data_IF_955538687687
#
_entry.id   IF_955538687687
#
_cell.length_a   1.000
_cell.length_b   1.000
_cell.length_c   1.000
_cell.angle_alpha   90.00
_cell.angle_beta   90.00
_cell.angle_gamma   90.00
#
_symmetry.space_group_name_H-M   'P 1'
#
loop_
_entity.id
_entity.type
_entity.pdbx_description
1 polymer ?
#
# COMPACT_ATOMS: atom_id res chain seq x y z
N UNK A 1 21.87 -3.19 -8.90
CA UNK A 1 22.45 -3.75 -8.44
C UNK A 1 22.89 -3.28 -7.07
N UNK A 2 22.23 -4.04 -5.61
CA UNK A 2 22.02 -3.72 -4.74
C UNK A 2 23.56 -3.68 -3.35
N UNK A 3 24.10 -2.54 -3.36
CA UNK A 3 25.06 -2.35 -2.34
C UNK A 3 25.03 -3.90 -1.47
N UNK A 4 24.37 -4.07 -0.96
CA UNK A 4 24.73 -5.49 0.33
C UNK A 4 23.31 -6.21 0.10
N UNK A 5 23.55 -7.46 0.35
CA UNK A 5 22.83 -8.97 0.52
C UNK A 5 21.74 -8.80 1.13
N UNK A 6 20.51 -8.92 0.46
CA UNK A 6 19.09 -8.65 0.96
C UNK A 6 18.58 -9.41 1.56
N UNK A 7 19.46 -10.73 1.72
CA UNK A 7 19.47 -11.82 3.24
C UNK A 7 20.12 -11.68 4.19
N UNK A 8 21.49 -11.51 4.19
CA UNK A 8 22.59 -11.57 5.56
C UNK A 8 22.98 -10.45 5.79
N UNK A 9 22.59 -9.03 5.03
CA UNK A 9 23.07 -7.79 5.10
C UNK A 9 24.83 -7.58 4.65
N UNK A 10 25.50 -8.50 3.95
CA UNK A 10 26.63 -8.65 3.41
C UNK A 10 26.79 -7.54 2.12
N UNK A 11 28.06 -6.95 2.25
CA UNK A 11 28.45 -5.89 1.07
C UNK A 11 28.69 -6.89 -0.35
N UNK A 12 27.55 -5.78 -1.06
CA UNK A 12 27.88 -6.92 -2.29
C UNK A 12 28.81 -6.21 -3.10
N UNK A 13 30.51 -5.83 -3.07
CA UNK A 13 31.53 -4.88 -3.64
C UNK A 13 32.14 -5.73 -4.51
N UNK A 14 32.02 -7.49 -4.16
CA UNK A 14 32.78 -8.06 -5.48
C UNK A 14 32.00 -8.59 -5.92
N UNK A 15 31.56 -9.24 -7.64
CA UNK A 15 30.96 -9.97 -8.51
C UNK A 15 31.45 -11.07 -7.42
N UNK A 16 32.66 -11.78 -7.04
CA UNK A 16 32.73 -13.01 -6.80
C UNK A 16 31.87 -13.43 -5.86
N UNK A 17 31.71 -12.77 -5.08
CA UNK A 17 30.40 -12.78 -3.71
C UNK A 17 29.30 -13.28 -4.32
N UNK A 18 28.67 -12.58 -5.48
CA UNK A 18 27.22 -12.45 -5.93
C UNK A 18 26.46 -13.96 -6.28
N UNK A 19 25.24 -13.78 -5.79
CA UNK A 19 24.67 -14.91 -5.91
C UNK A 19 24.16 -15.28 -7.40
N UNK A 20 23.81 -16.03 -7.71
CA UNK A 20 23.25 -16.60 -9.20
C UNK A 20 21.72 -16.72 -9.42
N UNK A 21 21.14 -16.94 -10.04
CA UNK A 21 19.72 -17.12 -10.72
C UNK A 21 19.49 -17.95 -11.45
N UNK A 22 18.18 -18.70 -11.76
CA UNK A 22 18.40 -19.98 -12.53
C UNK A 22 18.85 -20.19 -13.62
N UNK A 23 19.21 -19.27 -14.05
CA UNK A 23 19.78 -19.32 -15.83
C UNK A 23 21.70 -18.64 -15.65
N UNK A 24 21.81 -18.75 -14.12
CA UNK A 24 23.55 -18.47 -14.30
C UNK A 24 23.68 -16.97 -14.48
N UNK A 25 22.44 -16.23 -14.74
CA UNK A 25 23.08 -15.10 -14.54
C UNK A 25 23.02 -14.57 -13.11
N UNK A 26 24.37 -13.47 -12.57
CA UNK A 26 24.19 -12.82 -11.36
C UNK A 26 23.22 -12.05 -10.68
N UNK A 27 22.57 -12.40 -9.64
CA UNK A 27 21.74 -11.98 -8.37
C UNK A 27 22.07 -10.56 -8.48
N UNK A 28 21.07 -9.87 -8.79
CA UNK A 28 20.69 -8.44 -8.24
C UNK A 28 20.78 -8.12 -6.95
N UNK A 29 20.42 -8.95 -6.10
CA UNK A 29 20.08 -8.52 -4.46
C UNK A 29 20.69 -9.77 -3.54
N UNK A 30 21.62 -10.80 -4.04
CA UNK A 30 21.70 -11.74 -2.98
C UNK A 30 23.41 -12.38 -3.16
N UNK A 31 24.04 -12.83 -2.12
CA UNK A 31 25.21 -12.90 -1.78
C UNK A 31 25.41 -14.72 -2.68
N UNK A 32 26.45 -15.54 -2.86
CA UNK A 32 26.62 -16.50 -3.15
C UNK A 32 26.23 -17.58 -1.91
N UNK A 33 26.63 -17.24 -1.09
CA UNK A 33 26.24 -17.53 0.21
C UNK A 33 25.12 -17.96 0.87
N UNK A 34 24.05 -17.05 0.28
CA UNK A 34 22.43 -17.12 0.42
C UNK A 34 21.95 -18.01 -0.53
N UNK A 35 22.45 -17.38 -1.96
CA UNK A 35 21.61 -17.64 -3.02
C UNK A 35 22.53 -18.09 -4.23
N UNK A 36 21.47 -19.21 -5.03
CA UNK A 36 22.85 -19.62 -5.93
C UNK A 36 21.85 -20.77 -6.57
N UNK A 37 21.84 -20.22 -8.30
CA UNK A 37 20.82 -21.43 -9.06
C UNK A 37 19.39 -20.88 -8.64
N UNK A 38 18.96 -19.76 -8.19
CA UNK A 38 17.93 -18.95 -8.39
C UNK A 38 16.98 -19.28 -6.99
N UNK A 39 17.51 -20.31 -6.00
CA UNK A 39 17.06 -20.63 -4.79
C UNK A 39 18.02 -20.45 -3.71
N UNK A 40 17.51 -20.23 -2.45
CA UNK A 40 18.00 -19.60 -1.06
C UNK A 40 18.86 -21.03 -1.03
N UNK A 41 19.78 -21.00 -0.10
CA UNK A 41 20.44 -22.26 -0.04
C UNK A 41 19.84 -22.97 1.25
N UNK A 42 19.15 -21.95 1.98
CA UNK A 42 18.85 -22.54 3.34
C UNK A 42 17.08 -22.02 2.93
N UNK A 43 16.91 -22.24 2.73
CA UNK A 43 14.77 -22.05 2.77
C UNK A 43 14.37 -21.81 3.84
N UNK A 44 14.45 -22.58 4.38
CA UNK A 44 13.60 -22.77 5.98
C UNK A 44 14.30 -22.33 7.01
N UNK A 45 15.68 -21.37 6.90
CA UNK A 45 16.59 -20.99 7.47
C UNK A 45 15.80 -19.70 8.26
N UNK A 46 15.57 -19.72 9.93
CA UNK A 46 14.68 -18.45 10.12
C UNK A 46 15.75 -17.10 10.48
N UNK A 47 15.15 -16.02 10.89
CA UNK A 47 16.21 -15.23 10.88
C UNK A 47 16.78 -14.80 12.68
N UNK A 48 16.44 -15.39 13.63
CA UNK A 48 17.32 -15.77 14.47
C UNK A 48 18.58 -16.80 13.93
N UNK A 49 17.97 -18.03 13.44
CA UNK A 49 18.88 -18.57 12.98
C UNK A 49 19.95 -17.84 11.99
N UNK A 50 20.33 -17.00 11.01
CA UNK A 50 20.15 -16.10 10.19
C UNK A 50 21.59 -15.13 11.06
N UNK A 51 21.39 -14.72 11.99
CA UNK A 51 22.21 -13.99 13.51
C UNK A 51 22.96 -14.75 14.02
N UNK A 52 22.81 -16.11 14.29
CA UNK A 52 23.75 -16.98 14.60
C UNK A 52 24.72 -17.71 13.18
N UNK A 53 24.26 -17.40 12.20
CA UNK A 53 25.12 -18.25 11.06
C UNK A 53 25.83 -16.49 10.76
N UNK A 54 25.78 -15.08 11.25
CA UNK A 54 26.60 -14.10 11.07
C UNK A 54 27.24 -14.20 11.93
N UNK A 55 26.91 -13.79 12.94
CA UNK A 55 27.68 -13.43 13.79
C UNK A 55 29.31 -14.20 14.49
N UNK A 56 29.84 -15.57 13.79
CA UNK A 56 30.97 -15.68 14.10
C UNK A 56 31.69 -15.04 12.98
N UNK A 57 31.32 -14.46 11.58
CA UNK A 57 32.35 -13.86 10.44
C UNK A 57 32.34 -12.35 10.88
N UNK A 58 31.11 -11.42 12.07
CA UNK A 58 31.64 -10.08 12.54
C UNK A 58 32.77 -10.19 13.36
N UNK A 59 32.79 -10.89 14.24
CA UNK A 59 33.78 -12.14 15.47
C UNK A 59 34.86 -11.99 14.92
N UNK A 60 35.32 -12.20 13.94
CA UNK A 60 36.56 -12.51 13.36
C UNK A 60 37.05 -11.29 12.40
N UNK A 61 36.03 -10.28 12.04
CA UNK A 61 36.24 -9.19 11.63
C UNK A 61 36.24 -7.56 12.58
N UNK A 62 36.50 -8.11 14.05
CA UNK A 62 36.67 -7.66 15.23
C UNK A 62 35.43 -7.31 15.86
N UNK A 63 34.11 -7.74 15.81
CA UNK A 63 33.01 -6.94 16.25
C UNK A 63 32.99 -7.93 17.57
N UNK A 64 32.12 -6.87 18.51
CA UNK A 64 31.95 -7.70 19.66
C UNK A 64 30.73 -8.57 19.38
N UNK A 65 30.18 -9.48 20.12
CA UNK A 65 29.23 -10.55 19.44
C UNK A 65 28.00 -10.29 20.19
N UNK A 66 27.57 -9.03 21.54
CA UNK A 66 26.64 -8.53 21.29
C UNK A 66 26.44 -7.32 20.45
N UNK A 67 27.30 -6.67 19.94
CA UNK A 67 27.45 -5.53 19.07
C UNK A 67 26.91 -6.24 17.57
N UNK A 68 27.25 -7.11 17.56
CA UNK A 68 27.14 -8.17 16.16
C UNK A 68 25.49 -8.43 16.46
N UNK A 69 24.83 -8.91 17.34
CA UNK A 69 23.64 -9.53 17.81
C UNK A 69 22.56 -8.38 17.05
N UNK A 70 23.08 -7.22 18.42
CA UNK A 70 22.14 -5.95 18.02
C UNK A 70 22.13 -5.23 16.87
N UNK A 71 23.26 -5.19 16.21
CA UNK A 71 23.50 -4.66 14.41
C UNK A 71 22.57 -5.68 13.88
N UNK A 72 22.69 -6.84 14.03
CA UNK A 72 21.91 -7.83 12.83
C UNK A 72 20.65 -7.74 13.22
N UNK A 73 19.93 -7.78 14.50
CA UNK A 73 18.12 -7.68 14.58
C UNK A 73 17.85 -6.30 14.65
N UNK A 74 18.86 -5.20 14.06
CA UNK A 74 18.26 -3.97 13.59
C UNK A 74 17.84 -4.39 12.15
N UNK A 75 18.87 -4.66 11.06
CA UNK A 75 18.99 -4.90 10.09
C UNK A 75 18.89 -6.12 9.37
N UNK A 76 18.62 -6.77 9.45
CA UNK A 76 17.51 -7.97 9.08
C UNK A 76 16.50 -8.03 8.88
N UNK A 77 15.31 -7.33 9.51
CA UNK A 77 14.07 -7.33 9.63
C UNK A 77 13.64 -6.33 8.21
N UNK A 78 14.35 -5.80 7.84
CA UNK A 78 14.65 -4.53 6.99
C UNK A 78 14.98 -4.75 5.03
N UNK A 79 15.76 -6.34 5.45
CA UNK A 79 15.70 -7.09 4.11
C UNK A 79 14.94 -8.22 3.30
N UNK A 80 14.85 -7.70 2.55
CA UNK A 80 13.70 -8.06 1.01
C UNK A 80 13.21 -10.32 1.92
N UNK A 81 14.49 -10.75 2.11
CA UNK A 81 14.30 -12.17 2.63
C UNK A 81 13.27 -12.15 3.79
N UNK A 82 13.32 -10.93 4.70
CA UNK A 82 12.99 -11.58 6.27
C UNK A 82 12.29 -10.32 6.80
N UNK A 83 12.20 -8.94 5.71
CA UNK A 83 11.29 -8.15 5.98
C UNK A 83 9.94 -8.65 5.57
N UNK A 84 8.89 -8.91 6.63
CA UNK A 84 7.60 -9.41 6.03
C UNK A 84 7.16 -8.24 5.28
N UNK A 85 7.23 -8.54 4.28
CA UNK A 85 6.14 -8.44 3.07
C UNK A 85 5.09 -9.15 3.87
N UNK A 86 4.02 -7.87 4.92
CA UNK A 86 2.89 -8.00 4.83
C UNK A 86 2.80 -7.82 3.11
N UNK A 87 2.45 -9.81 2.91
CA UNK A 87 1.98 -10.11 1.36
C UNK A 87 0.40 -9.39 1.65
N UNK A 88 0.38 -8.36 1.28
CA UNK A 88 -0.92 -7.73 1.63
C UNK A 88 -2.02 -8.77 0.55
N UNK A 89 -2.87 -9.46 1.37
CA UNK A 89 -3.73 -10.52 0.59
C UNK A 89 -4.64 -8.94 0.08
N UNK A 90 -4.73 -9.26 -1.20
CA UNK A 90 -5.97 -8.80 -2.36
C UNK A 90 -6.97 -9.95 -2.75
N UNK A 91 -7.86 -9.25 -3.33
CA UNK A 91 -8.75 -10.07 -4.02
C UNK A 91 -8.82 -9.57 -5.36
N UNK A 92 -9.00 -9.98 -6.37
CA UNK A 92 -9.52 -9.26 -7.86
C UNK A 92 -11.32 -9.49 -7.85
N UNK A 93 -11.55 -8.71 -7.84
CA UNK A 93 -12.94 -8.54 -8.41
C UNK A 93 -12.99 -7.54 -9.60
N UNK A 94 -14.10 -7.72 -10.34
CA UNK A 94 -15.02 -7.25 -11.18
C UNK A 94 -16.02 -6.21 -10.52
N UNK A 95 -16.11 -4.82 -10.92
CA UNK A 95 -17.43 -3.94 -10.46
C UNK A 95 -17.93 -3.04 -11.78
N UNK A 96 -19.04 -3.34 -12.07
CA UNK A 96 -20.08 -2.60 -12.97
C UNK A 96 -19.85 -1.25 -12.85
N UNK A 97 -19.68 -0.43 -13.66
CA UNK A 97 -20.23 1.20 -13.57
C UNK A 97 -21.01 1.84 -12.59
N UNK A 98 -20.61 2.42 -11.77
CA UNK A 98 -21.36 3.31 -10.70
C UNK A 98 -20.93 4.54 -10.51
N UNK A 99 -21.94 5.45 -9.37
CA UNK A 99 -22.15 6.85 -9.24
C UNK A 99 -22.50 6.68 -7.95
N UNK A 100 -20.99 7.88 -7.51
CA UNK A 100 -20.57 8.76 -6.10
C UNK A 100 -21.11 9.86 -6.42
N UNK A 101 -21.98 10.35 -5.19
CA UNK A 101 -22.48 11.80 -4.48
C UNK A 101 -22.04 12.22 -4.03
N UNK A 102 -21.17 13.61 -3.96
CA UNK A 102 -20.39 14.32 -2.73
C UNK A 102 -19.86 15.19 -3.14
N UNK A 103 -19.26 15.97 -1.78
CA UNK A 103 -18.35 16.87 -1.68
C UNK A 103 -16.80 16.14 -2.26
N UNK A 104 -16.30 16.77 -3.43
CA UNK A 104 -15.19 16.91 -4.27
C UNK A 104 -14.18 17.99 -3.78
N UNK A 105 -12.72 17.74 -3.88
CA UNK A 105 -11.77 18.31 -4.05
C UNK A 105 -10.90 18.01 -5.03
N UNK A 106 -10.06 19.28 -5.70
CA UNK A 106 -9.07 18.69 -6.30
C UNK A 106 -8.00 19.22 -5.41
N UNK A 107 -6.65 18.14 -6.04
CA UNK A 107 -5.81 18.22 -5.36
C UNK A 107 -4.02 17.09 -5.72
N UNK A 108 -3.28 17.02 -5.06
CA UNK A 108 -2.44 16.28 -5.36
C UNK A 108 -1.34 15.67 -3.99
N UNK A 109 -0.65 14.66 -4.07
CA UNK A 109 -0.56 13.57 -3.03
C UNK A 109 0.68 14.77 -2.24
N UNK A 110 1.70 15.38 -3.42
CA UNK A 110 2.34 16.23 -2.67
C UNK A 110 2.35 17.29 -1.27
N UNK A 111 1.06 17.85 -2.43
CA UNK A 111 0.10 19.35 -1.20
C UNK A 111 -0.50 18.54 -0.31
N UNK A 112 -0.93 16.90 -0.18
CA UNK A 112 -2.04 16.04 0.82
C UNK A 112 -0.61 15.68 2.33
N UNK A 113 0.61 16.18 1.76
CA UNK A 113 1.54 15.76 2.40
C UNK A 113 1.99 17.26 3.48
N UNK A 114 1.49 18.46 2.89
CA UNK A 114 1.71 19.51 3.71
C UNK A 114 0.61 19.97 4.73
N UNK A 115 0.53 20.97 5.78
CA UNK A 115 -0.52 21.44 6.38
C UNK A 115 -1.59 21.85 5.68
N UNK A 116 -1.12 22.39 4.18
CA UNK A 116 -2.63 22.78 3.25
C UNK A 116 -3.18 21.95 2.82
N UNK A 117 -3.05 20.52 2.79
CA UNK A 117 -3.65 19.71 2.72
C UNK A 117 -5.16 19.99 3.09
N UNK A 118 -6.39 19.23 1.33
CA UNK A 118 -7.57 19.49 1.71
C UNK A 118 -8.18 18.27 2.12
N UNK A 119 -7.67 17.11 2.24
CA UNK A 119 -8.21 16.24 2.94
C UNK A 119 -9.10 15.84 4.10
N UNK A 120 -8.43 16.19 5.27
CA UNK A 120 -8.84 16.05 6.08
C UNK A 120 -10.09 16.86 6.46
N UNK A 121 -9.70 18.48 5.70
CA UNK A 121 -11.11 19.13 5.83
C UNK A 121 -12.09 19.30 5.41
N UNK A 122 -11.97 18.27 3.58
CA UNK A 122 -13.49 17.88 3.26
C UNK A 122 -13.88 16.51 3.70
N UNK A 123 -13.23 15.84 4.80
CA UNK A 123 -13.99 14.89 5.57
C UNK A 123 -14.58 15.63 6.82
N UNK A 124 -14.13 16.41 7.62
CA UNK A 124 -14.79 17.30 8.42
C UNK A 124 -16.03 17.95 7.67
N UNK A 125 -16.14 18.82 6.60
CA UNK A 125 -17.10 19.48 5.83
C UNK A 125 -18.17 18.74 5.44
N UNK A 126 -17.79 17.07 5.13
CA UNK A 126 -18.86 15.99 4.75
C UNK A 126 -19.74 15.78 5.73
N UNK A 127 -19.34 15.75 6.85
CA UNK A 127 -20.05 15.42 8.24
C UNK A 127 -20.74 16.56 8.86
N UNK A 128 -20.02 17.64 8.78
CA UNK A 128 -20.15 19.26 9.81
C UNK A 128 -21.55 19.90 8.66
N UNK A 129 -21.83 19.42 7.82
CA UNK A 129 -23.01 19.55 6.30
C UNK A 129 -23.33 18.48 6.96
N UNK A 130 -23.86 17.65 7.04
CA UNK A 130 -24.75 16.16 7.44
C UNK A 130 -25.09 15.97 5.61
N UNK A 131 -24.19 15.77 5.28
CA UNK A 131 -24.20 15.34 3.85
C UNK A 131 -25.40 14.57 3.58
N UNK A 132 -24.68 13.23 4.12
CA UNK A 132 -25.37 11.90 3.92
C UNK A 132 -27.00 11.96 4.56
N UNK A 133 -27.34 13.17 5.62
CA UNK A 133 -28.62 12.82 5.61
C UNK A 133 -29.52 14.15 4.27
N UNK A 134 -28.27 14.70 3.24
CA UNK A 134 -28.98 15.32 1.96
C UNK A 134 -29.71 14.39 0.48
N UNK A 135 -29.07 13.10 0.72
CA UNK A 135 -28.62 12.51 0.01
C UNK A 135 -30.40 11.42 -0.21
N UNK A 136 -30.40 11.18 -1.41
CA UNK A 136 -31.75 9.76 -1.44
C UNK A 136 -31.03 8.44 -2.67
N UNK A 137 -31.60 7.88 -2.73
CA UNK A 137 -31.50 6.68 -4.19
C UNK A 137 -30.09 5.95 -3.02
N UNK A 138 -29.75 5.83 -2.08
CA UNK A 138 -28.06 5.18 -1.93
C UNK A 138 -28.59 3.62 -2.12
N UNK A 139 -27.37 3.44 -2.59
CA UNK A 139 -26.81 1.58 -3.04
C UNK A 139 -26.82 1.18 -1.05
N UNK A 140 -26.35 1.64 -0.59
CA UNK A 140 -25.21 1.46 0.64
C UNK A 140 -25.40 2.41 0.98
N UNK A 141 -26.80 2.60 2.46
CA UNK A 141 -27.04 4.08 3.43
C UNK A 141 -26.22 3.88 4.22
N UNK A 142 -25.21 2.96 4.54
CA UNK A 142 -24.20 2.60 6.00
C UNK A 142 -22.38 2.97 5.45
N UNK A 143 -22.04 3.32 3.87
CA UNK A 143 -21.30 2.77 3.52
C UNK A 143 -21.29 4.22 3.26
N UNK A 144 -19.43 4.79 3.48
CA UNK A 144 -19.01 6.17 2.92
C UNK A 144 -17.97 5.77 2.14
N UNK A 145 -17.94 6.65 0.88
CA UNK A 145 -16.79 6.29 -0.04
C UNK A 145 -15.41 7.49 0.01
N UNK A 146 -14.13 6.86 -0.34
CA UNK A 146 -13.26 8.27 -0.62
C UNK A 146 -12.84 8.04 -2.06
N UNK A 147 -13.26 8.12 -2.87
CA UNK A 147 -13.20 8.27 -4.26
C UNK A 147 -12.03 9.21 -5.15
N UNK A 148 -11.28 8.57 -5.35
CA UNK A 148 -10.39 9.25 -5.85
C UNK A 148 -10.37 9.09 -7.92
N UNK A 149 -10.71 10.08 -8.46
CA UNK A 149 -10.90 10.09 -9.74
C UNK A 149 -10.37 11.43 -10.34
N UNK A 150 -10.54 11.51 -12.07
CA UNK A 150 -10.25 12.28 -12.83
C UNK A 150 -8.83 12.64 -12.55
N UNK A 151 -7.58 11.46 -12.44
CA UNK A 151 -6.07 11.91 -12.15
C UNK A 151 -5.82 12.20 -13.64
N UNK A 152 -5.03 13.11 -13.52
CA UNK A 152 -4.58 14.18 -14.93
C UNK A 152 -3.74 13.33 -15.05
N UNK A 153 -2.46 12.33 -14.39
CA UNK A 153 -1.35 10.87 -14.79
C UNK A 153 -1.66 10.28 -14.06
N UNK A 154 -0.73 10.23 -12.78
CA UNK A 154 -0.35 8.63 -12.27
C UNK A 154 -0.25 9.31 -11.19
N UNK A 155 0.30 8.50 -10.24
CA UNK A 155 0.77 8.42 -8.25
C UNK A 155 1.02 10.09 -8.31
N UNK A 156 1.65 11.14 -9.16
CA UNK A 156 2.01 12.01 -8.71
C UNK A 156 1.57 12.90 -9.03
N UNK A 157 0.30 12.97 -10.01
CA UNK A 157 -0.83 13.65 -10.59
C UNK A 157 -1.65 14.38 -10.28
N UNK A 158 -2.60 15.01 -10.16
CA UNK A 158 -3.88 15.93 -9.51
C UNK A 158 -4.50 14.67 -10.04
N UNK A 159 -5.56 14.52 -8.80
CA UNK A 159 -6.91 14.40 -8.68
C UNK A 159 -7.92 14.53 -8.01
N UNK A 160 -9.04 14.68 -8.89
CA UNK A 160 -10.36 14.59 -7.61
C UNK A 160 -10.99 13.69 -6.35
N UNK A 161 -10.90 14.28 -5.13
CA UNK A 161 -11.24 13.29 -4.02
C UNK A 161 -12.89 13.40 -4.05
N UNK A 162 -13.61 12.61 -3.88
CA UNK A 162 -15.20 13.13 -3.70
C UNK A 162 -15.48 11.80 -2.54
N UNK A 163 -16.12 13.04 -1.34
CA UNK A 163 -16.18 12.06 0.13
C UNK A 163 -17.69 12.20 -0.37
N UNK A 164 -18.21 10.79 -0.19
CA UNK A 164 -19.54 10.80 -0.75
C UNK A 164 -20.61 9.08 -0.57
N UNK A 165 -21.33 9.34 -1.12
CA UNK A 165 -21.95 7.56 -1.25
C UNK A 165 -22.57 7.61 -2.36
N UNK A 166 -22.76 6.01 -2.51
CA UNK A 166 -22.85 5.38 -4.01
C UNK A 166 -24.36 5.40 -3.82
N UNK A 167 -25.14 6.03 -5.10
CA UNK A 167 -26.62 6.29 -5.39
C UNK A 167 -27.14 5.55 -6.93
N UNK A 168 -28.17 5.00 -6.93
CA UNK A 168 -28.53 3.90 -8.08
C UNK A 168 -29.27 5.69 -9.18
N UNK A 169 -29.36 6.48 -8.89
CA UNK A 169 -29.44 7.57 -9.72
C UNK A 169 -29.18 8.64 -9.13
N UNK A 170 -28.45 9.78 -9.72
CA UNK A 170 -28.13 11.40 -9.73
C UNK A 170 -29.50 12.21 -9.08
N UNK A 171 -30.57 12.02 -9.37
CA UNK A 171 -31.10 12.63 -9.04
C UNK A 171 -31.97 14.21 -9.44
N UNK A 172 -31.86 14.67 -8.40
CA UNK A 172 -31.29 16.53 -8.49
C UNK A 172 -30.40 16.73 -7.45
N UNK A 173 -29.27 17.08 -8.02
CA UNK A 173 -27.67 17.28 -7.00
C UNK A 173 -28.25 18.22 -6.28
N UNK A 174 -28.23 17.85 -4.91
CA UNK A 174 -27.83 19.34 -3.79
C UNK A 174 -26.72 20.65 -3.90
N UNK A 175 -27.24 21.50 -4.07
CA UNK A 175 -26.53 22.97 -4.32
C UNK A 175 -24.68 22.00 -3.50
N UNK A 176 -23.34 22.42 -4.12
CA UNK A 176 -22.65 21.96 -3.45
C UNK A 176 -21.64 20.74 -3.46
N UNK A 177 -22.78 19.87 -3.97
CA UNK A 177 -22.22 19.16 -4.11
C UNK A 177 -21.65 18.30 -5.79
N UNK A 178 -21.45 17.22 -6.03
CA UNK A 178 -20.89 16.68 -7.52
C UNK A 178 -21.25 15.38 -7.38
N UNK A 179 -21.62 15.01 -8.88
CA UNK A 179 -21.58 13.23 -8.81
C UNK A 179 -20.83 12.63 -9.73
N UNK A 180 -20.05 11.85 -9.26
CA UNK A 180 -18.73 11.04 -10.24
C UNK A 180 -19.51 9.93 -10.89
N UNK A 181 -19.34 9.19 -12.08
CA UNK A 181 -19.66 8.32 -12.98
C UNK A 181 -17.75 7.84 -12.78
N UNK A 182 -18.01 6.25 -12.39
CA UNK A 182 -16.82 5.69 -12.46
C UNK A 182 -17.44 4.53 -13.55
N UNK A 183 -16.60 4.15 -13.83
CA UNK A 183 -16.23 3.42 -15.74
C UNK A 183 -16.41 1.93 -14.97
N UNK A 184 -16.55 0.54 -15.22
CA UNK A 184 -16.66 -0.69 -15.22
C UNK A 184 -15.19 -0.68 -15.08
N UNK A 185 -15.04 -1.42 -14.01
CA UNK A 185 -13.09 -1.95 -14.14
C UNK A 185 -12.88 -3.10 -13.36
N UNK A 186 -11.60 -3.57 -13.36
CA UNK A 186 -11.20 -4.96 -12.45
C UNK A 186 -10.33 -4.12 -11.78
N UNK A 187 -11.01 -4.57 -10.50
CA UNK A 187 -10.26 -4.13 -8.74
C UNK A 187 -9.18 -4.77 -8.27
N UNK A 188 -7.73 -5.19 -7.85
CA UNK A 188 -7.52 -5.18 -6.74
C UNK A 188 -7.82 -4.37 -5.32
N UNK A 189 -8.44 -5.70 -4.38
CA UNK A 189 -8.96 -5.14 -3.38
C UNK A 189 -7.86 -5.30 -2.05
N UNK A 190 -7.75 -4.67 -1.40
CA UNK A 190 -6.55 -4.07 -0.47
C UNK A 190 -7.18 -4.63 0.90
N UNK A 191 -7.22 -5.12 1.82
CA UNK A 191 -8.15 -4.78 3.42
C UNK A 191 -6.88 -4.53 4.10
N UNK A 192 -7.28 -3.18 5.05
CA UNK A 192 -6.60 -2.32 5.69
C UNK A 192 -6.61 -3.37 7.25
N UNK A 193 -5.44 -3.19 8.10
CA UNK A 193 -5.55 -4.35 9.50
C UNK A 193 -6.52 -3.18 10.51
N UNK A 194 -6.64 -3.69 11.50
CA UNK A 194 -7.72 -3.07 12.39
C UNK A 194 -7.13 -2.56 13.02
N UNK A 195 -7.26 -1.09 13.35
CA UNK A 195 -7.15 -0.23 14.61
C UNK A 195 -7.56 1.08 14.58
N UNK A 196 -7.12 1.89 14.54
CA UNK A 196 -7.79 3.55 14.78
C UNK A 196 -7.72 4.01 13.04
N UNK A 197 -8.58 4.33 12.72
CA UNK A 197 -8.61 4.50 11.40
C UNK A 197 -8.28 5.68 10.10
N UNK A 198 -7.40 6.26 10.62
CA UNK A 198 -6.64 7.36 10.27
C UNK A 198 -5.28 6.43 10.09
N UNK A 199 -4.88 5.91 11.14
CA UNK A 199 -3.75 5.50 11.12
C UNK A 199 -3.21 3.96 10.30
N UNK A 200 -4.47 3.56 10.08
CA UNK A 200 -4.98 2.07 9.33
C UNK A 200 -4.93 2.20 7.92
N UNK A 201 -5.80 3.21 7.51
CA UNK A 201 -5.47 3.72 5.58
C UNK A 201 -4.62 4.70 5.19
N UNK A 202 -3.79 5.35 6.41
CA UNK A 202 -2.39 5.99 5.88
C UNK A 202 -1.36 4.57 5.75
N UNK A 203 -1.66 3.47 6.61
CA UNK A 203 -0.13 2.48 6.13
C UNK A 203 -0.75 1.51 5.74
N UNK A 204 -2.10 1.38 5.44
CA UNK A 204 -2.77 0.36 3.61
C UNK A 204 -2.02 1.40 2.17
N UNK A 205 -2.40 2.50 2.76
CA UNK A 205 -1.64 3.48 0.78
C UNK A 205 -0.01 3.21 0.99
N UNK A 206 0.11 3.00 2.05
CA UNK A 206 1.98 3.82 1.67
C UNK A 206 2.32 1.50 1.65
N UNK A 207 1.62 0.86 2.11
CA UNK A 207 1.88 -0.48 1.88
C UNK A 207 1.86 -0.64 0.30
N UNK A 208 0.24 -0.31 -0.33
CA UNK A 208 -0.01 -0.57 -1.71
C UNK A 208 0.58 0.68 -2.64
N UNK A 209 1.69 1.33 -2.31
CA UNK A 209 2.08 2.43 -3.22
C UNK A 209 3.83 1.26 -3.55
N UNK A 210 3.90 1.10 -2.29
CA UNK A 210 5.48 0.07 -2.16
C UNK A 210 4.90 -1.05 -2.68
N UNK A 211 4.31 -1.55 -2.85
CA UNK A 211 3.53 -3.04 -3.85
C UNK A 211 3.83 -2.77 -5.05
N UNK A 212 3.03 -1.67 -5.74
CA UNK A 212 3.09 -1.18 -6.75
C UNK A 212 4.06 -0.87 -7.57
N UNK A 213 5.23 0.12 -6.75
CA UNK A 213 6.35 0.14 -7.37
C UNK A 213 7.01 -0.79 -7.68
N UNK A 214 7.13 -1.95 -7.04
CA UNK A 214 7.64 -2.93 -7.33
C UNK A 214 6.83 -4.56 -7.82
N UNK A 215 5.81 -3.89 -8.55
CA UNK A 215 4.84 -4.97 -9.39
C UNK A 215 4.89 -4.16 -10.84
N UNK A 216 4.52 -5.85 -11.54
CA UNK A 216 4.31 -5.68 -13.40
C UNK A 216 2.86 -5.14 -13.40
N UNK A 217 1.96 -5.15 -12.62
CA UNK A 217 0.70 -4.92 -12.28
C UNK A 217 -0.16 -3.43 -12.93
N UNK A 218 -0.33 -3.13 -13.76
CA UNK A 218 -0.58 -1.66 -14.46
C UNK A 218 -2.05 -0.98 -13.56
N UNK A 219 -1.76 -0.20 -12.99
CA UNK A 219 -3.07 0.27 -12.59
C UNK A 219 -3.68 1.01 -13.64
N UNK A 220 -4.61 1.15 -13.98
CA UNK A 220 -5.68 2.16 -14.68
C UNK A 220 -6.20 3.38 -14.61
N UNK A 221 -5.64 3.65 -13.31
CA UNK A 221 -6.47 5.60 -12.73
C UNK A 221 -7.62 5.55 -12.88
N UNK A 222 -8.80 4.79 -13.79
CA UNK A 222 -10.12 5.15 -13.69
C UNK A 222 -10.82 5.17 -12.57
N UNK A 223 -10.27 5.11 -11.71
CA UNK A 223 -10.91 5.54 -10.24
C UNK A 223 -10.77 4.44 -9.55
N UNK A 224 -10.07 5.25 -8.33
CA UNK A 224 -9.75 3.78 -6.96
C UNK A 224 -10.59 4.43 -6.22
N UNK A 225 -10.98 3.98 -4.72
CA UNK A 225 -11.63 4.49 -3.76
C UNK A 225 -11.52 3.35 -2.58
N UNK A 226 -11.85 4.45 -1.51
CA UNK A 226 -11.86 3.80 -0.03
C UNK A 226 -13.41 3.28 0.11
N UNK A 227 -13.54 1.92 0.79
CA UNK A 227 -15.07 1.90 1.34
C UNK A 227 -15.00 1.59 3.04
N UNK A 228 -15.67 2.87 3.34
CA UNK A 228 -15.80 2.59 4.85
C UNK A 228 -17.36 2.58 5.32
N UNK A 229 -17.13 1.50 5.85
CA UNK A 229 -18.33 0.39 6.20
C UNK A 229 -18.88 0.12 7.07
N UNK A 230 -19.75 -0.56 7.96
CA UNK A 230 -19.96 -0.93 9.53
C UNK A 230 -19.20 -1.26 10.24
N UNK A 231 -17.69 -1.60 9.55
CA UNK A 231 -16.43 -2.32 9.95
C UNK A 231 -15.44 -0.57 10.77
N UNK A 232 -16.35 0.23 10.26
CA UNK A 232 -15.72 1.78 10.52
C UNK A 232 -16.35 2.33 11.86
N UNK A 233 -17.88 1.75 12.13
CA UNK A 233 -18.51 2.47 13.27
C UNK A 233 -17.63 2.77 14.42
N UNK A 234 -17.06 1.70 15.35
CA UNK A 234 -15.78 2.32 16.23
C UNK A 234 -14.22 2.57 15.13
N UNK A 235 -14.27 3.56 15.48
CA UNK A 235 -13.16 4.29 14.93
C UNK A 235 -12.01 3.98 15.46
N UNK A 236 -11.50 3.46 16.48
CA UNK A 236 -10.30 2.97 16.70
C UNK A 236 -10.29 1.39 16.67
N UNK A 237 -11.33 0.97 15.81
CA UNK A 237 -10.86 -0.53 15.66
C UNK A 237 -11.44 -0.94 14.09
N UNK A 238 -11.20 0.13 13.34
CA UNK A 238 -11.63 0.65 12.12
C UNK A 238 -11.28 -0.38 11.36
N UNK A 239 -11.52 -1.01 10.02
CA UNK A 239 -10.86 -1.37 8.46
C UNK A 239 -11.56 -1.17 7.63
N UNK A 240 -10.91 -0.60 6.71
CA UNK A 240 -11.75 -0.09 5.12
C UNK A 240 -11.02 -1.12 4.10
N UNK A 241 -11.48 -1.27 3.42
CA UNK A 241 -11.49 -1.78 2.03
C UNK A 241 -10.69 -0.52 0.88
N UNK A 242 -9.39 -1.04 0.25
CA UNK A 242 -8.82 0.44 -0.69
C UNK A 242 -9.10 -0.82 -2.26
N UNK A 243 -9.90 0.08 -2.83
CA UNK A 243 -10.20 -0.49 -4.53
C UNK A 243 -9.47 0.17 -5.60
N UNK A 244 -8.26 -0.68 -6.02
CA UNK A 244 -7.29 -0.30 -7.20
C UNK A 244 -7.79 -0.62 -8.70
N UNK A 245 -8.08 0.48 -9.08
CA UNK A 245 -8.43 0.04 -10.83
C UNK A 245 -7.02 -0.54 -11.41
N UNK A 246 -7.05 -1.22 -11.66
CA UNK A 246 -6.03 -2.61 -12.63
C UNK A 246 -6.55 -2.55 -14.15
N UNK A 247 -5.36 -3.35 -14.77
CA UNK A 247 -5.77 -3.43 -16.08
C UNK A 247 -5.83 -5.39 -16.17
N UNK A 248 -7.11 -5.60 -17.11
CA UNK A 248 -7.49 -6.83 -16.91
C UNK A 248 -6.29 -8.06 -17.42
#
# INVERSE_FOLDING_TARGET
MNNHCQSCGMPLNDQSLVGTEKEGQLSKDYCTYCYEAGEFKQPDLTMEEMIDVCVPYLKEDGMAEEQARHMLTSVLPSLKRWKKGETIEYVIVEKEAFQVLGLTARTCNADEMTPEGKIPSLWSAFYEQKVPEQMANLVKPTATYGLYSDYASDVNGEYSLTIGMEVLSSGAVPEGLSVKIIPAAKYMVFTSEKGPMVEVVIKAWQHIWAWFANSEVERTYTGDFEVYDERCTNPEEAQVDIYIAVRG
#
